data_IF_580822661081
#
_entry.id   IF_580822661081
#
_cell.length_a   1.000
_cell.length_b   1.000
_cell.length_c   1.000
_cell.angle_alpha   90.00
_cell.angle_beta   90.00
_cell.angle_gamma   90.00
#
_symmetry.space_group_name_H-M   'P 1'
#
loop_
_entity.id
_entity.type
_entity.pdbx_description
1 polymer ?
#
# COMPACT_ATOMS: atom_id res chain seq x y z
N UNK A 1 -17.88 26.86 -30.40
CA UNK A 1 -18.11 24.58 -30.48
C UNK A 1 -16.77 24.78 -29.27
N UNK A 2 -16.81 24.25 -28.17
CA UNK A 2 -15.23 24.50 -27.29
C UNK A 2 -14.82 23.17 -27.65
N UNK A 3 -13.73 23.53 -27.88
CA UNK A 3 -12.32 21.99 -28.43
C UNK A 3 -12.38 21.46 -27.41
N UNK A 4 -12.68 19.95 -26.89
CA UNK A 4 -12.27 19.59 -25.97
C UNK A 4 -10.81 18.54 -26.24
N UNK A 5 -10.05 18.71 -27.62
CA UNK A 5 -9.47 17.89 -27.62
C UNK A 5 -8.09 17.57 -27.08
N UNK A 6 -7.74 18.19 -25.79
CA UNK A 6 -6.85 18.10 -24.99
C UNK A 6 -6.92 18.49 -23.92
N UNK A 7 -7.94 17.78 -22.46
CA UNK A 7 -8.08 17.68 -21.31
C UNK A 7 -7.04 16.73 -20.56
N UNK A 8 -6.01 16.83 -20.09
CA UNK A 8 -5.26 16.40 -19.51
C UNK A 8 -5.58 16.15 -18.20
N UNK A 9 -6.47 14.80 -17.54
CA UNK A 9 -7.12 14.95 -16.68
C UNK A 9 -5.97 14.51 -15.55
N UNK A 10 -5.53 15.26 -14.00
CA UNK A 10 -4.67 14.44 -13.46
C UNK A 10 -5.75 13.94 -12.78
N UNK A 11 -5.77 12.37 -12.92
CA UNK A 11 -6.89 11.29 -12.02
C UNK A 11 -6.67 11.68 -10.47
N UNK A 12 -5.52 12.25 -10.00
CA UNK A 12 -5.30 12.22 -8.25
C UNK A 12 -6.78 13.47 -7.81
N UNK A 13 -6.54 14.53 -8.88
CA UNK A 13 -7.38 15.85 -8.60
C UNK A 13 -8.81 15.67 -9.30
N UNK A 14 -9.06 14.85 -9.89
CA UNK A 14 -10.47 14.54 -10.33
C UNK A 14 -11.49 13.54 -9.45
N UNK A 15 -11.00 12.96 -8.40
CA UNK A 15 -11.51 12.61 -7.38
C UNK A 15 -12.00 12.85 -5.80
N UNK A 16 -12.92 12.29 -5.20
CA UNK A 16 -12.98 12.62 -4.29
C UNK A 16 -12.25 12.75 -3.19
N UNK A 17 -11.87 13.20 -2.52
CA UNK A 17 -11.18 12.94 -1.16
C UNK A 17 -11.70 11.54 -0.80
N UNK A 18 -12.86 11.16 -0.53
CA UNK A 18 -13.11 9.47 0.04
C UNK A 18 -12.71 8.44 -0.96
N UNK A 19 -12.54 8.70 -2.53
CA UNK A 19 -12.15 7.92 -3.33
C UNK A 19 -10.61 8.29 -2.87
N UNK A 20 -9.96 9.08 -2.99
CA UNK A 20 -8.25 9.11 -2.55
C UNK A 20 -8.15 8.48 -1.41
N UNK A 21 -8.87 8.40 -0.19
CA UNK A 21 -8.68 7.41 0.82
C UNK A 21 -9.00 5.85 0.60
N UNK A 22 -9.90 5.54 0.08
CA UNK A 22 -10.15 4.20 -0.83
C UNK A 22 -9.16 3.63 -1.29
N UNK A 23 -8.12 5.21 -2.72
CA UNK A 23 -6.83 4.47 -3.14
C UNK A 23 -5.83 4.29 -2.40
N UNK A 24 -5.45 5.18 -1.61
CA UNK A 24 -4.16 5.20 -0.51
C UNK A 24 -4.41 3.78 0.54
N UNK A 25 -5.63 3.70 1.17
CA UNK A 25 -5.97 2.34 1.54
C UNK A 25 -5.35 0.99 0.74
N UNK A 26 -5.74 1.16 -0.32
CA UNK A 26 -5.53 0.03 -1.25
C UNK A 26 -3.67 -0.08 -1.46
N UNK A 27 -3.15 0.88 -1.68
CA UNK A 27 -1.15 0.95 -1.43
C UNK A 27 -1.03 0.49 -0.43
N UNK A 28 -1.56 1.13 0.67
CA UNK A 28 -1.53 0.52 2.33
C UNK A 28 -1.22 -0.63 2.19
N UNK A 29 -2.34 -1.44 1.52
CA UNK A 29 -2.78 -2.92 1.85
C UNK A 29 -1.54 -3.85 1.09
N UNK A 30 -1.42 -3.36 -0.12
CA UNK A 30 -0.06 -3.68 -0.90
C UNK A 30 1.14 -3.52 -0.62
N UNK A 31 1.57 -2.42 0.52
CA UNK A 31 2.28 -2.57 0.44
C UNK A 31 2.60 -3.27 2.17
N UNK A 32 1.66 -3.47 2.87
CA UNK A 32 1.92 -4.84 4.00
C UNK A 32 2.13 -5.87 3.12
N UNK A 33 0.77 -6.26 3.01
CA UNK A 33 1.60 -7.72 1.93
C UNK A 33 3.10 -7.99 1.71
N UNK A 34 3.21 -6.79 0.59
CA UNK A 34 4.98 -7.20 0.47
C UNK A 34 5.32 -6.83 1.51
N UNK A 35 5.28 -6.49 2.46
CA UNK A 35 6.41 -6.37 3.88
C UNK A 35 6.55 -7.76 4.44
N UNK A 36 5.09 -7.94 4.36
CA UNK A 36 5.00 -9.10 5.33
C UNK A 36 5.56 -10.93 4.70
N UNK A 37 5.37 -10.48 3.49
CA UNK A 37 6.40 -11.32 2.57
C UNK A 37 7.67 -11.27 2.18
N UNK A 38 8.34 -9.74 2.98
CA UNK A 38 9.63 -9.49 3.17
C UNK A 38 10.51 -9.32 1.55
N UNK A 39 9.53 -8.50 1.10
CA UNK A 39 9.73 -8.81 -0.91
C UNK A 39 10.40 -7.08 -0.93
N UNK A 40 11.80 -6.76 -1.63
CA UNK A 40 11.88 -5.19 -1.54
C UNK A 40 11.26 -4.63 -2.31
N UNK A 41 10.72 -3.57 -2.67
CA UNK A 41 10.24 -2.86 -3.76
C UNK A 41 10.68 -2.74 -5.47
N UNK A 42 12.46 -3.11 -5.21
CA UNK A 42 13.12 -3.34 -6.54
C UNK A 42 12.66 -5.23 -6.92
N UNK A 43 12.32 -6.30 -6.08
CA UNK A 43 12.32 -7.31 -6.39
C UNK A 43 10.54 -7.84 -7.38
N UNK A 44 9.99 -6.79 -6.52
CA UNK A 44 8.78 -6.57 -6.82
C UNK A 44 8.41 -6.35 -8.22
N UNK A 45 9.31 -4.60 -8.15
CA UNK A 45 9.36 -4.30 -9.60
C UNK A 45 10.11 -5.02 -11.06
N UNK A 46 10.98 -5.65 -10.49
CA UNK A 46 11.52 -6.90 -11.83
C UNK A 46 10.21 -7.89 -12.10
N UNK A 47 9.50 -8.55 -11.03
CA UNK A 47 8.63 -9.17 -11.27
C UNK A 47 7.53 -8.97 -12.19
N UNK A 48 7.12 -7.64 -11.78
CA UNK A 48 5.88 -6.89 -12.37
C UNK A 48 6.20 -6.49 -13.71
N UNK A 49 7.32 -6.41 -14.10
CA UNK A 49 7.51 -5.61 -15.45
C UNK A 49 7.22 -4.24 -15.24
N UNK A 50 7.55 -3.45 -14.09
CA UNK A 50 7.25 -2.27 -13.48
C UNK A 50 8.56 -1.18 -12.93
N UNK A 51 8.30 -0.28 -13.70
CA UNK A 51 9.78 0.49 -12.79
C UNK A 51 9.40 0.72 -10.76
N UNK A 52 10.52 0.83 -10.38
CA UNK A 52 10.39 1.05 -9.07
C UNK A 52 9.36 2.52 -8.73
N UNK A 53 9.46 2.92 -9.48
CA UNK A 53 9.04 4.30 -9.26
C UNK A 53 7.58 4.10 -8.83
N UNK A 54 6.86 2.93 -10.16
CA UNK A 54 5.73 2.69 -9.85
C UNK A 54 4.87 1.95 -8.71
N UNK A 55 5.88 1.42 -8.67
CA UNK A 55 6.06 0.40 -7.24
C UNK A 55 5.33 1.18 -6.38
N UNK A 56 6.47 2.50 -6.22
CA UNK A 56 6.24 3.53 -4.93
C UNK A 56 5.33 4.27 -5.26
N UNK A 57 4.42 4.74 -6.31
CA UNK A 57 3.41 5.30 -6.42
C UNK A 57 1.77 4.03 -6.41
N UNK A 58 1.99 2.89 -6.27
CA UNK A 58 0.90 2.29 -6.29
C UNK A 58 0.84 1.92 -4.83
N UNK A 59 2.37 1.63 -3.75
CA UNK A 59 2.19 2.05 -2.21
C UNK A 59 1.23 2.86 -1.68
N UNK A 60 1.46 4.17 -2.27
CA UNK A 60 1.10 5.65 -2.07
C UNK A 60 -0.48 5.67 -2.51
N UNK A 61 -1.00 4.98 -2.96
CA UNK A 61 -2.25 4.26 -3.35
C UNK A 61 -2.70 5.66 -4.75
N UNK A 62 -1.56 5.85 -5.56
CA UNK A 62 -2.05 6.68 -6.98
C UNK A 62 -3.06 6.43 -7.49
N UNK A 63 -4.10 6.97 -7.70
CA UNK A 63 -5.49 6.75 -8.55
C UNK A 63 -5.23 6.88 -10.56
N UNK A 64 -4.34 7.53 -10.25
CA UNK A 64 -3.79 7.65 -11.80
C UNK A 64 -3.16 6.26 -12.45
N UNK A 65 -2.56 5.72 -11.67
CA UNK A 65 -2.18 4.27 -12.03
C UNK A 65 -3.04 3.35 -12.59
N UNK A 66 -2.88 2.46 -13.67
CA UNK A 66 -3.55 1.26 -14.79
C UNK A 66 -3.85 -0.03 -13.82
N UNK A 67 -4.81 -0.02 -13.85
CA UNK A 67 -5.81 -1.25 -13.01
C UNK A 67 -4.88 -2.47 -13.24
N UNK A 68 -4.45 -2.67 -14.66
CA UNK A 68 -3.10 -3.71 -14.66
C UNK A 68 -1.93 -3.58 -13.87
N UNK A 69 -1.55 -2.70 -13.44
CA UNK A 69 -0.66 -2.16 -12.77
C UNK A 69 -0.55 -2.97 -11.30
N UNK A 70 -1.58 -2.87 -10.69
CA UNK A 70 -2.21 -3.47 -9.35
C UNK A 70 -2.82 -4.56 -9.49
N UNK A 71 -3.19 -5.56 -10.80
CA UNK A 71 -3.02 -6.79 -10.90
C UNK A 71 -1.33 -7.63 -10.42
N UNK A 72 -0.89 -7.00 -12.21
CA UNK A 72 0.56 -7.51 -12.20
C UNK A 72 1.33 -6.98 -10.35
N UNK A 73 0.94 -6.26 -9.64
CA UNK A 73 1.92 -5.50 -8.64
C UNK A 73 1.51 -7.38 -7.30
N UNK A 74 0.02 -7.70 -7.84
CA UNK A 74 -0.53 -8.05 -6.39
C UNK A 74 -0.28 -9.52 -6.68
N UNK A 75 -0.05 -10.04 -7.98
CA UNK A 75 0.52 -11.54 -8.36
C UNK A 75 2.35 -11.48 -8.21
N UNK A 76 2.79 -10.29 -8.29
CA UNK A 76 3.72 -10.84 -8.32
C UNK A 76 4.48 -10.61 -6.66
N UNK A 77 3.88 -10.44 -5.94
CA UNK A 77 3.80 -10.27 -4.30
C UNK A 77 3.35 -11.85 -3.70
N UNK A 78 2.26 -12.32 -4.44
CA UNK A 78 1.49 -13.05 -4.08
C UNK A 78 0.77 -13.95 -5.14
N UNK A 79 1.37 -15.02 -5.65
CA UNK A 79 0.69 -15.34 -7.23
C UNK A 79 -0.57 -16.40 -6.51
N UNK A 80 -1.16 -16.07 -7.56
CA UNK A 80 -3.01 -16.31 -7.45
C UNK A 80 -4.05 -15.60 -6.35
N UNK A 81 -3.26 -14.59 -5.30
CA UNK A 81 -4.16 -13.90 -4.71
C UNK A 81 -4.85 -12.95 -5.57
N UNK A 82 -6.14 -12.99 -4.86
CA UNK A 82 -7.24 -11.98 -5.27
C UNK A 82 -7.40 -10.59 -4.60
N UNK A 83 -7.73 -9.60 -5.47
CA UNK A 83 -8.36 -8.50 -4.94
C UNK A 83 -8.98 -8.72 -3.06
N UNK A 84 -10.24 -9.77 -3.40
CA UNK A 84 -10.80 -9.89 -2.41
C UNK A 84 -9.83 -10.44 -0.96
N UNK A 85 -8.96 -11.17 -1.33
CA UNK A 85 -7.83 -12.03 -0.40
C UNK A 85 -6.97 -10.85 0.43
N UNK A 86 -6.85 -10.17 -0.29
CA UNK A 86 -5.77 -8.72 0.06
C UNK A 86 -6.85 -7.77 0.95
N UNK A 87 -7.75 -7.92 0.60
CA UNK A 87 -8.46 -6.85 1.70
C UNK A 87 -8.99 -7.18 2.54
N UNK A 88 -9.40 -8.74 2.50
CA UNK A 88 -9.16 -9.73 3.45
C UNK A 88 -8.05 -10.17 4.82
N UNK A 89 -6.82 -9.49 4.03
CA UNK A 89 -5.31 -9.77 4.79
C UNK A 89 -5.34 -11.26 4.74
N UNK A 90 -6.18 -12.07 4.47
CA UNK A 90 -5.95 -13.12 4.26
C UNK A 90 -4.51 -14.76 4.24
N UNK A 91 -3.89 -13.47 3.31
CA UNK A 91 -2.47 -14.45 3.59
C UNK A 91 -2.03 -14.53 4.52
N UNK A 92 -1.07 -15.72 4.80
CA UNK A 92 -0.40 -16.51 5.97
C UNK A 92 0.72 -15.41 6.85
N UNK A 93 1.15 -15.01 5.80
CA UNK A 93 2.39 -13.87 6.19
C UNK A 93 2.10 -12.64 6.87
N UNK A 94 0.78 -12.12 6.96
CA UNK A 94 0.24 -10.94 7.36
C UNK A 94 0.01 -11.46 8.83
N UNK A 95 -0.72 -12.60 8.94
CA UNK A 95 -0.70 -12.98 10.61
C UNK A 95 0.70 -12.78 10.94
N UNK A 96 1.80 -13.81 10.46
CA UNK A 96 3.01 -13.36 10.82
C UNK A 96 4.23 -11.94 11.04
N UNK A 97 3.25 -10.94 10.28
CA UNK A 97 3.73 -10.04 10.74
C UNK A 97 3.35 -9.55 11.69
N UNK A 98 2.03 -9.62 11.80
CA UNK A 98 1.01 -8.76 13.26
C UNK A 98 1.56 -9.55 14.52
N UNK A 99 2.07 -10.76 14.76
CA UNK A 99 2.60 -11.05 15.70
C UNK A 99 4.02 -10.25 16.17
N UNK A 100 5.00 -10.12 15.02
CA UNK A 100 6.46 -9.52 14.76
C UNK A 100 5.60 -7.89 15.65
N UNK A 101 4.86 -6.92 15.13
CA UNK A 101 4.40 -6.12 15.14
C UNK A 101 3.70 -5.73 16.50
N UNK A 102 3.21 -6.89 17.43
CA UNK A 102 2.72 -7.03 18.71
C UNK A 102 3.67 -7.10 19.33
N UNK A 103 5.10 -8.12 19.36
CA UNK A 103 6.07 -8.44 20.28
C UNK A 103 6.88 -7.11 20.28
N UNK A 104 6.80 -6.00 19.26
CA UNK A 104 7.97 -5.07 19.18
C UNK A 104 6.82 -3.90 19.61
N UNK A 105 5.90 -4.09 20.32
CA UNK A 105 5.18 -2.89 20.84
C UNK A 105 5.26 -2.64 22.76
N UNK A 106 7.02 -2.72 23.05
CA UNK A 106 7.00 -1.66 24.00
C UNK A 106 7.83 -0.73 23.39
N UNK A 107 7.02 0.56 23.38
CA UNK A 107 8.34 1.59 23.02
C UNK A 107 8.41 1.84 24.61
N UNK A 108 9.89 2.05 25.33
CA UNK A 108 10.43 2.59 26.47
C UNK A 108 9.40 3.68 26.31
N UNK A 109 8.57 4.04 27.87
CA UNK A 109 8.38 4.90 28.13
C UNK A 109 10.10 6.51 28.19
N UNK A 110 9.16 7.69 27.50
CA UNK A 110 10.45 8.52 27.30
C UNK A 110 10.18 9.50 29.07
N UNK A 111 11.52 9.79 29.55
CA UNK A 111 12.07 10.07 30.55
C UNK A 111 10.52 11.30 30.78
N UNK A 112 9.86 12.37 30.22
CA UNK A 112 8.92 13.03 30.66
C UNK A 112 7.43 11.77 30.35
N UNK A 113 6.99 10.82 29.64
CA UNK A 113 6.32 10.17 30.34
C UNK A 113 5.91 9.59 31.38
N UNK A 114 7.48 9.15 32.38
CA UNK A 114 7.22 8.38 33.29
C UNK A 114 7.28 9.58 34.17
N UNK A 115 7.51 11.20 34.25
CA UNK A 115 7.30 12.07 35.09
C UNK A 115 5.92 12.18 35.11
N UNK A 116 4.63 12.15 33.86
CA UNK A 116 3.56 12.16 33.71
C UNK A 116 2.80 10.90 35.11
N UNK A 117 3.09 9.80 35.35
CA UNK A 117 3.21 9.11 36.20
C UNK A 117 2.88 8.86 37.21
N UNK A 118 3.91 9.89 37.89
CA UNK A 118 4.00 10.16 39.17
C UNK A 118 2.80 10.97 39.74
N UNK A 119 1.70 10.38 40.57
CA UNK A 119 0.50 11.17 40.97
C UNK A 119 0.97 11.34 42.04
#
# INVERSE_FOLDING_TARGET
MCDFTIMKISQSDSISSTLQAEAAQLGQLLARLRKARQLKQTDVAARAGLSRNTIYRLEHGDPGLAFGQILRYLDAVAPGATLKDLYAESDPALAALTLREQTRRVRDLSSADLEALDF
#
